data_IF_293750754089
#
_entry.id   IF_293750754089
#
_cell.length_a   1.000
_cell.length_b   1.000
_cell.length_c   1.000
_cell.angle_alpha   90.00
_cell.angle_beta   90.00
_cell.angle_gamma   90.00
#
_symmetry.space_group_name_H-M   'P 1'
#
loop_
_entity.id
_entity.type
_entity.pdbx_description
1 polymer ?
#
# COMPACT_ATOMS: atom_id res chain seq x y z
N UNK A 1 -8.55 3.66 -22.40
CA UNK A 1 -8.53 4.49 -23.37
C UNK A 1 -8.14 5.43 -23.05
N UNK A 2 -7.28 6.66 -23.81
CA UNK A 2 -7.13 8.01 -23.41
C UNK A 2 -8.17 9.24 -23.65
N UNK A 3 -8.21 9.86 -23.00
CA UNK A 3 -9.17 10.96 -23.29
C UNK A 3 -8.75 11.95 -24.29
N UNK A 4 -8.99 12.37 -25.27
CA UNK A 4 -8.84 13.47 -26.30
C UNK A 4 -8.49 14.99 -25.34
N UNK A 5 -7.49 15.35 -25.85
CA UNK A 5 -7.09 16.72 -25.06
C UNK A 5 -8.28 17.73 -24.85
N UNK A 6 -9.54 17.82 -25.88
CA UNK A 6 -10.30 18.81 -25.82
C UNK A 6 -11.37 18.64 -24.94
N UNK A 7 -10.67 17.40 -24.29
CA UNK A 7 -12.00 16.90 -22.55
C UNK A 7 -13.48 16.82 -23.55
N UNK A 8 -13.83 16.16 -24.59
CA UNK A 8 -15.12 16.48 -25.09
C UNK A 8 -15.02 14.50 -25.14
N UNK A 9 -16.14 14.21 -25.90
CA UNK A 9 -16.49 12.22 -25.84
C UNK A 9 -15.71 11.70 -26.49
N UNK A 10 -14.36 12.66 -26.93
CA UNK A 10 -13.76 11.61 -28.18
C UNK A 10 -12.53 11.30 -27.43
N UNK A 11 -11.70 10.10 -28.20
CA UNK A 11 -10.51 9.31 -27.77
C UNK A 11 -9.33 9.17 -28.49
N UNK A 12 -8.54 9.35 -27.76
CA UNK A 12 -7.19 8.85 -28.63
C UNK A 12 -6.85 7.89 -29.24
N UNK A 13 -5.87 8.14 -30.28
CA UNK A 13 -5.57 6.59 -30.63
C UNK A 13 -4.47 5.63 -29.78
N UNK A 14 -4.85 5.61 -28.31
CA UNK A 14 -4.27 5.25 -27.21
C UNK A 14 -5.08 4.12 -26.20
N UNK A 15 -4.64 2.81 -26.61
CA UNK A 15 -5.72 1.77 -25.73
C UNK A 15 -4.81 1.18 -25.02
N UNK A 16 -5.24 0.54 -23.48
CA UNK A 16 -4.34 0.13 -22.85
C UNK A 16 -5.24 -1.06 -21.65
N UNK A 17 -4.97 -1.90 -21.08
CA UNK A 17 -5.14 -2.87 -20.03
C UNK A 17 -4.06 -2.58 -19.34
N UNK A 18 -5.24 -2.52 -17.88
CA UNK A 18 -4.07 -2.67 -16.48
C UNK A 18 -4.44 -3.52 -15.64
N UNK A 19 -3.21 -4.56 -15.24
CA UNK A 19 -4.04 -5.68 -13.98
C UNK A 19 -2.84 -5.65 -13.33
N UNK A 20 -3.52 -6.01 -12.28
CA UNK A 20 -2.20 -6.38 -10.74
C UNK A 20 -2.46 -7.42 -10.12
N UNK A 21 -1.56 -8.12 -9.90
CA UNK A 21 -1.35 -9.34 -8.57
C UNK A 21 -1.16 -8.28 -7.38
N UNK A 22 -1.84 -8.20 -6.69
CA UNK A 22 -1.34 -7.73 -5.46
C UNK A 22 -1.20 -8.97 -3.98
N UNK A 23 -0.11 -8.64 -3.26
CA UNK A 23 0.37 -9.36 -1.72
C UNK A 23 0.44 -8.41 -0.84
N UNK A 24 -0.17 -9.04 0.09
CA UNK A 24 -0.34 -7.88 1.50
C UNK A 24 0.41 -9.12 1.96
N UNK A 25 1.05 -8.64 3.43
CA UNK A 25 1.88 -9.28 4.37
C UNK A 25 2.08 -7.90 5.17
N UNK A 26 1.58 -8.40 6.74
CA UNK A 26 1.65 -7.87 7.73
C UNK A 26 2.83 -8.06 8.80
N UNK A 27 3.85 -7.36 8.86
CA UNK A 27 5.13 -7.31 9.96
C UNK A 27 4.64 -7.51 11.13
N UNK A 28 5.12 -8.57 11.95
CA UNK A 28 4.60 -8.57 13.25
C UNK A 28 5.63 -7.84 13.86
N UNK A 29 5.85 -6.41 13.81
CA UNK A 29 7.15 -5.85 14.40
C UNK A 29 6.70 -4.49 13.83
N UNK A 30 6.68 -3.29 14.61
CA UNK A 30 6.52 -1.65 14.40
C UNK A 30 5.21 -1.63 13.72
N UNK A 31 4.47 -2.76 14.09
CA UNK A 31 3.33 -2.25 13.05
C UNK A 31 2.75 -1.96 11.18
N UNK A 32 3.82 -2.43 10.83
CA UNK A 32 4.45 -2.17 9.60
C UNK A 32 3.77 -3.32 8.50
N UNK A 33 3.25 -2.76 7.12
CA UNK A 33 2.84 -3.88 6.39
C UNK A 33 3.43 -3.70 5.09
N UNK A 34 3.66 -4.69 4.26
CA UNK A 34 4.60 -4.83 3.27
C UNK A 34 3.75 -5.71 2.37
N UNK A 35 3.47 -4.48 0.94
CA UNK A 35 2.90 -4.99 0.14
C UNK A 35 3.43 -5.01 -1.70
N UNK A 36 3.12 -5.79 -2.40
CA UNK A 36 3.86 -6.02 -3.61
C UNK A 36 2.32 -5.95 -4.42
N UNK A 37 2.48 -5.22 -5.74
CA UNK A 37 1.79 -5.28 -6.48
C UNK A 37 2.22 -5.46 -8.11
N UNK A 38 2.41 -6.50 -8.54
CA UNK A 38 2.57 -7.07 -10.02
C UNK A 38 2.04 -6.72 -10.90
N UNK A 39 2.12 -6.17 -12.12
CA UNK A 39 1.33 -5.94 -13.05
C UNK A 39 1.63 -5.33 -14.52
N UNK A 40 0.73 -4.84 -15.20
CA UNK A 40 0.77 -3.72 -16.24
C UNK A 40 0.05 -2.23 -16.28
N UNK A 41 0.90 -1.25 -16.13
CA UNK A 41 1.09 -0.04 -15.66
C UNK A 41 0.24 0.56 -16.95
N UNK A 42 -0.40 2.17 -17.13
CA UNK A 42 -1.02 2.95 -17.75
C UNK A 42 0.23 3.20 -19.15
N UNK A 43 1.33 2.93 -19.03
CA UNK A 43 2.15 3.43 -19.79
C UNK A 43 2.65 2.51 -20.74
N UNK A 44 1.58 1.05 -20.48
CA UNK A 44 2.36 -0.35 -21.18
C UNK A 44 3.42 -0.32 -20.91
N UNK A 45 3.69 -0.20 -19.57
CA UNK A 45 5.23 -0.86 -19.44
C UNK A 45 4.39 -1.88 -18.41
N UNK A 46 5.44 -2.79 -17.76
CA UNK A 46 5.01 -4.29 -17.01
C UNK A 46 6.43 -3.56 -15.77
N UNK A 47 5.79 -4.38 -14.49
CA UNK A 47 6.70 -3.75 -13.38
C UNK A 47 6.34 -4.41 -12.06
N UNK A 48 6.36 -3.78 -11.05
CA UNK A 48 6.37 -4.18 -9.61
C UNK A 48 6.02 -3.06 -8.82
N UNK A 49 5.17 -2.39 -7.72
CA UNK A 49 5.47 -1.63 -6.88
C UNK A 49 5.64 -2.18 -5.66
N UNK A 50 6.83 -2.00 -4.99
CA UNK A 50 7.19 -2.18 -3.48
C UNK A 50 6.53 -1.24 -2.72
N UNK A 51 5.67 -1.60 -2.05
CA UNK A 51 4.98 -0.34 -0.99
C UNK A 51 5.43 -1.46 0.63
N UNK A 52 6.39 -0.09 1.28
CA UNK A 52 6.89 -0.77 3.08
C UNK A 52 5.77 0.65 3.62
N UNK A 53 4.81 0.30 4.49
CA UNK A 53 4.02 1.30 5.17
C UNK A 53 4.00 1.25 6.43
N UNK A 54 3.89 1.96 7.63
CA UNK A 54 3.35 1.99 9.16
C UNK A 54 2.35 2.68 9.47
N UNK A 55 1.30 1.88 10.21
CA UNK A 55 0.32 2.50 10.48
C UNK A 55 0.68 2.80 12.17
N UNK A 56 -0.26 3.57 12.76
CA UNK A 56 0.35 4.58 13.69
C UNK A 56 -1.32 3.75 14.56
N UNK A 57 -1.00 4.49 15.95
CA UNK A 57 -2.73 4.10 16.49
C UNK A 57 -3.98 4.86 16.54
N UNK A 58 -2.92 6.36 15.85
CA UNK A 58 -4.09 7.27 15.49
C UNK A 58 -4.83 7.06 14.25
N UNK A 59 -4.86 6.17 13.59
CA UNK A 59 -5.25 5.44 12.38
C UNK A 59 -4.33 6.10 11.27
N UNK A 60 -3.52 7.10 11.44
CA UNK A 60 -2.44 7.76 10.95
C UNK A 60 -1.82 6.26 9.86
N UNK A 61 -1.66 7.02 8.86
CA UNK A 61 -0.42 5.78 7.52
C UNK A 61 0.79 6.41 7.23
N UNK A 62 1.44 6.21 6.74
CA UNK A 62 3.18 6.94 6.57
C UNK A 62 3.89 5.56 5.40
N UNK A 63 3.79 6.00 4.49
CA UNK A 63 4.48 4.76 3.54
C UNK A 63 5.35 5.36 2.17
N UNK A 64 6.10 4.54 1.92
CA UNK A 64 7.20 4.70 0.91
C UNK A 64 6.83 3.65 -0.10
N UNK A 65 6.97 3.95 -1.70
CA UNK A 65 7.00 3.57 -2.94
C UNK A 65 7.49 3.46 -3.29
N UNK A 66 8.04 2.34 -4.17
CA UNK A 66 8.81 2.25 -5.66
C UNK A 66 8.39 1.35 -6.57
N UNK A 67 8.67 1.79 -7.61
CA UNK A 67 7.54 1.25 -8.92
C UNK A 67 9.21 1.27 -9.57
N UNK A 68 9.28 0.01 -10.22
CA UNK A 68 10.12 -1.00 -10.85
C UNK A 68 9.81 -1.10 -12.06
N UNK A 69 10.07 -0.75 -13.10
CA UNK A 69 9.20 -1.34 -14.56
C UNK A 69 10.47 -0.93 -15.86
N UNK A 70 9.99 -1.98 -16.73
CA UNK A 70 10.61 -2.16 -18.02
C UNK A 70 10.84 -0.87 -18.76
N UNK A 71 10.44 0.70 -18.50
CA UNK A 71 10.59 1.78 -18.73
C UNK A 71 11.64 1.98 -19.64
N UNK A 72 12.04 2.41 -20.38
CA UNK A 72 13.13 3.19 -20.05
C UNK A 72 13.56 4.28 -19.03
N UNK A 73 14.75 4.43 -18.77
CA UNK A 73 15.02 5.23 -17.80
C UNK A 73 15.06 6.73 -18.55
N UNK A 74 14.55 7.20 -19.17
CA UNK A 74 14.59 8.65 -19.91
C UNK A 74 12.77 8.76 -19.48
N UNK A 75 12.10 7.37 -19.40
CA UNK A 75 10.28 7.36 -18.95
C UNK A 75 10.41 8.28 -17.20
N UNK A 76 11.58 8.08 -16.40
CA UNK A 76 11.65 8.03 -14.91
C UNK A 76 12.43 9.33 -14.48
N UNK A 77 12.85 9.65 -15.60
CA UNK A 77 13.82 10.98 -15.49
C UNK A 77 15.08 11.18 -14.91
N UNK A 78 14.93 10.72 -13.41
CA UNK A 78 16.22 10.69 -12.56
C UNK A 78 16.44 8.72 -11.96
N UNK A 79 17.25 8.66 -12.45
CA UNK A 79 17.37 7.42 -11.44
C UNK A 79 17.02 6.02 -12.55
N UNK A 80 16.58 4.77 -12.01
CA UNK A 80 15.82 3.66 -13.08
C UNK A 80 15.15 3.25 -12.36
N UNK A 81 14.37 4.29 -11.58
CA UNK A 81 12.98 3.72 -10.50
C UNK A 81 12.21 5.04 -10.16
N UNK A 82 10.89 4.58 -10.34
CA UNK A 82 10.06 6.21 -9.39
C UNK A 82 9.59 5.55 -8.35
N UNK A 83 9.68 6.73 -7.41
CA UNK A 83 9.91 6.75 -6.01
C UNK A 83 9.10 7.92 -5.65
N UNK A 84 7.94 7.14 -4.39
CA UNK A 84 7.50 8.53 -3.28
C UNK A 84 7.39 8.18 -2.26
N UNK A 85 6.63 8.72 -1.04
CA UNK A 85 6.32 8.68 -0.08
C UNK A 85 4.88 9.10 0.62
N UNK A 86 3.62 8.64 0.96
CA UNK A 86 2.93 9.03 0.80
C UNK A 86 2.60 9.21 2.60
N UNK A 87 1.38 10.14 3.31
CA UNK A 87 0.86 10.16 4.50
C UNK A 87 -0.86 10.13 4.17
N UNK A 88 -1.44 9.00 5.02
CA UNK A 88 -2.79 8.91 5.44
C UNK A 88 -3.01 9.67 6.50
N UNK A 89 -3.53 10.25 6.58
CA UNK A 89 -4.10 11.38 8.14
C UNK A 89 -5.94 10.97 8.13
N UNK A 90 -5.86 10.59 8.99
CA UNK A 90 -7.79 10.48 9.14
C UNK A 90 -8.26 11.25 9.83
N UNK A 91 -9.45 11.67 9.22
CA UNK A 91 -10.07 13.22 9.04
C UNK A 91 -10.66 13.27 10.46
N UNK A 92 -11.61 11.91 10.96
CA UNK A 92 -11.75 11.70 12.53
C UNK A 92 -11.23 12.80 14.01
N UNK A 93 -9.95 12.84 13.35
CA UNK A 93 -9.43 14.06 14.21
C UNK A 93 -9.64 15.46 14.02
N UNK A 94 -10.40 16.06 13.02
CA UNK A 94 -10.32 17.27 12.73
C UNK A 94 -12.48 17.26 12.56
N UNK A 95 -13.01 16.38 12.26
CA UNK A 95 -14.47 16.38 11.96
C UNK A 95 -15.19 16.26 13.43
N UNK A 96 -15.89 16.87 13.41
CA UNK A 96 -16.57 16.76 14.76
C UNK A 96 -17.89 15.26 14.57
N UNK A 97 -18.20 14.80 13.08
CA UNK A 97 -18.46 13.55 13.02
C UNK A 97 -17.60 12.64 12.81
N UNK A 98 -17.11 11.61 13.37
CA UNK A 98 -16.25 10.13 12.77
C UNK A 98 -17.04 9.89 12.11
N UNK A 99 -16.29 9.90 10.54
CA UNK A 99 -16.41 8.66 9.54
C UNK A 99 -15.30 8.13 9.07
N UNK A 100 -14.88 6.79 9.99
CA UNK A 100 -13.95 5.57 9.40
C UNK A 100 -13.16 5.54 8.07
N UNK A 101 -13.94 6.37 6.81
CA UNK A 101 -13.67 6.09 5.58
C UNK A 101 -13.30 7.54 4.97
N UNK A 102 -12.96 8.39 6.11
CA UNK A 102 -12.32 10.07 5.91
C UNK A 102 -11.34 10.13 6.28
N UNK A 103 -10.77 9.77 5.03
CA UNK A 103 -9.09 9.76 5.09
C UNK A 103 -8.64 11.39 4.16
N UNK A 104 -7.55 11.54 4.70
CA UNK A 104 -6.97 12.40 3.63
C UNK A 104 -5.62 12.18 3.64
N UNK A 105 -5.22 11.89 2.15
CA UNK A 105 -3.78 10.70 1.57
C UNK A 105 -3.45 12.55 0.69
N UNK A 106 -1.83 12.74 1.25
CA UNK A 106 -0.91 13.03 0.71
C UNK A 106 0.29 12.43 0.37
N UNK A 107 1.01 12.65 -1.63
CA UNK A 107 2.06 11.90 -1.37
C UNK A 107 2.95 12.90 -1.72
N UNK A 108 4.19 12.72 -1.80
CA UNK A 108 5.18 13.68 -2.35
C UNK A 108 6.30 12.48 -2.97
N UNK A 109 6.59 13.11 -4.45
CA UNK A 109 7.77 12.67 -5.24
C UNK A 109 8.82 13.73 -5.59
N UNK A 110 9.78 13.16 -5.52
CA UNK A 110 10.80 13.65 -6.17
C UNK A 110 10.61 15.03 -7.59
N UNK A 111 10.60 13.69 -8.32
CA UNK A 111 10.45 13.97 -9.52
C UNK A 111 8.54 13.02 -9.96
N UNK A 112 7.96 13.79 -10.59
CA UNK A 112 6.59 13.66 -10.89
C UNK A 112 6.37 13.04 -12.23
N UNK A 113 6.79 12.14 -12.87
CA UNK A 113 6.82 10.92 -14.05
C UNK A 113 6.18 10.04 -13.82
N UNK A 114 5.07 9.51 -15.19
CA UNK A 114 4.21 8.56 -15.35
C UNK A 114 4.68 7.45 -15.41
N UNK A 115 5.93 7.06 -15.19
CA UNK A 115 6.54 5.42 -14.98
C UNK A 115 5.70 4.74 -14.04
N UNK A 116 5.45 3.59 -14.00
CA UNK A 116 4.83 2.91 -13.29
C UNK A 116 3.66 3.43 -12.97
N UNK A 117 3.10 4.54 -13.52
CA UNK A 117 1.67 5.29 -13.01
C UNK A 117 0.75 4.42 -13.21
N UNK A 118 -0.19 3.82 -12.20
CA UNK A 118 -1.27 2.93 -11.77
C UNK A 118 -2.54 3.76 -12.07
N UNK A 119 -4.07 2.94 -12.55
CA UNK A 119 -5.14 3.87 -13.11
C UNK A 119 -5.67 3.62 -11.48
N UNK A 120 -6.42 4.73 -11.18
CA UNK A 120 -6.88 4.79 -10.17
C UNK A 120 -8.08 4.65 -9.51
N UNK A 121 -8.19 2.86 -9.61
CA UNK A 121 -9.29 2.45 -9.53
C UNK A 121 -9.80 2.12 -7.89
N UNK A 122 -10.44 1.38 -7.41
CA UNK A 122 -10.36 0.63 -5.87
C UNK A 122 -10.04 -0.82 -6.00
N UNK A 123 -9.50 -0.95 -5.00
CA UNK A 123 -8.77 -2.41 -4.44
C UNK A 123 -9.41 -2.99 -3.71
N UNK A 124 -9.92 -4.60 -4.35
CA UNK A 124 -10.83 -5.27 -3.57
C UNK A 124 -9.94 -4.99 -1.82
N UNK A 125 -9.00 -5.34 -1.44
CA UNK A 125 -8.53 -5.31 -0.25
C UNK A 125 -9.21 -4.14 0.56
N UNK A 126 -9.15 -2.70 -0.14
CA UNK A 126 -9.54 -2.13 0.60
C UNK A 126 -11.39 -1.48 0.80
N UNK A 127 -11.58 -2.64 -0.24
CA UNK A 127 -12.90 -2.55 0.20
C UNK A 127 -13.85 -3.90 1.12
N UNK A 128 -12.98 -4.82 1.29
CA UNK A 128 -13.14 -5.85 2.06
C UNK A 128 -12.88 -5.07 3.58
N UNK A 129 -11.76 -4.93 3.80
CA UNK A 129 -11.24 -4.67 5.03
C UNK A 129 -11.41 -3.07 5.78
N UNK A 130 -12.19 -3.18 6.53
CA UNK A 130 -12.43 -2.31 7.74
C UNK A 130 -11.13 -1.71 7.95
N UNK A 131 -11.39 -0.49 8.61
CA UNK A 131 -9.76 0.61 8.82
C UNK A 131 -10.16 0.06 10.44
N UNK A 132 -10.99 -0.34 11.08
CA UNK A 132 -10.84 -0.75 12.27
C UNK A 132 -10.31 -2.43 12.40
N UNK A 133 -10.66 -3.37 11.67
CA UNK A 133 -10.11 -4.75 11.48
C UNK A 133 -9.11 -4.96 11.26
N UNK A 134 -7.88 -3.86 10.50
CA UNK A 134 -6.74 -3.76 9.95
C UNK A 134 -5.69 -3.41 11.44
N UNK A 135 -6.85 -2.93 12.48
CA UNK A 135 -5.43 -2.43 13.55
C UNK A 135 -5.32 -3.51 14.46
N UNK A 136 -6.37 -4.59 14.31
CA UNK A 136 -6.44 -5.82 15.19
C UNK A 136 -5.98 -6.58 14.82
N UNK A 137 -5.48 -6.74 12.91
CA UNK A 137 -4.63 -8.16 12.56
C UNK A 137 -3.37 -7.20 12.92
N UNK A 138 -2.79 -6.44 12.91
CA UNK A 138 -1.72 -5.79 13.34
C UNK A 138 -1.39 -5.92 14.61
N UNK A 139 -2.29 -6.27 15.54
CA UNK A 139 -2.15 -6.54 17.02
C UNK A 139 -2.00 -7.62 17.50
N UNK A 140 -1.64 -8.95 16.48
CA UNK A 140 -1.54 -10.24 16.70
C UNK A 140 -0.28 -9.71 17.73
N UNK A 141 0.01 -10.72 18.78
CA UNK A 141 0.71 -10.81 19.69
C UNK A 141 2.08 -11.50 18.89
N UNK A 142 2.90 -10.83 19.24
CA UNK A 142 4.44 -11.27 18.66
C UNK A 142 4.23 -12.60 19.33
N UNK A 143 5.03 -13.88 18.36
CA UNK A 143 5.58 -15.05 18.75
C UNK A 143 6.74 -14.82 20.00
N UNK A 144 5.95 -15.68 21.14
CA UNK A 144 6.88 -15.57 21.99
C UNK A 144 8.07 -16.69 22.01
N UNK A 145 9.08 -16.39 21.21
CA UNK A 145 9.70 -17.91 21.41
C UNK A 145 9.62 -18.40 22.79
N UNK A 146 9.65 -17.73 24.29
CA UNK A 146 9.37 -18.52 25.68
C UNK A 146 7.98 -18.88 25.71
N UNK A 147 7.19 -18.87 24.64
CA UNK A 147 5.58 -19.80 24.84
C UNK A 147 5.63 -21.09 24.09
N UNK A 148 6.83 -20.78 23.12
CA UNK A 148 7.51 -21.94 21.97
C UNK A 148 8.17 -22.96 23.14
N UNK A 149 9.09 -22.52 23.26
CA UNK A 149 10.18 -23.15 24.28
C UNK A 149 9.15 -23.83 25.60
N UNK A 150 8.41 -23.20 26.00
CA UNK A 150 7.76 -23.64 27.79
C UNK A 150 6.87 -24.60 27.22
N UNK A 151 6.15 -25.00 25.75
CA UNK A 151 5.69 -26.15 25.61
C UNK A 151 6.92 -27.74 25.03
N UNK A 152 8.07 -26.96 25.34
CA UNK A 152 8.58 -28.25 25.03
C UNK A 152 9.48 -28.72 26.52
N UNK A 153 9.27 -28.05 27.31
CA UNK A 153 9.83 -27.99 28.57
C UNK A 153 9.47 -28.97 29.55
N UNK A 154 10.03 -30.56 29.97
CA UNK A 154 9.15 -31.39 30.67
C UNK A 154 8.87 -30.85 31.93
N UNK A 155 8.74 -29.86 32.43
CA UNK A 155 8.82 -29.89 33.90
C UNK A 155 7.06 -29.75 34.52
N UNK A 156 6.79 -30.84 35.49
CA UNK A 156 5.62 -31.25 35.78
C UNK A 156 5.21 -29.86 36.89
N UNK A 157 4.32 -29.45 36.23
CA UNK A 157 3.68 -28.34 37.12
C UNK A 157 2.94 -28.87 38.49
N UNK A 158 3.62 -28.67 40.07
CA UNK A 158 3.46 -29.38 40.63
C UNK A 158 2.05 -28.75 41.11
N UNK A 159 1.01 -29.39 41.26
CA UNK A 159 0.04 -28.13 41.95
C UNK A 159 -0.02 -28.31 43.18
N UNK A 160 0.20 -26.77 44.19
CA UNK A 160 -0.13 -26.64 45.47
C UNK A 160 -1.40 -26.33 45.67
#
# INVERSE_FOLDING_TARGET
KQRDFNQKFGFQDYETVTGFLSYYYDLPFYDMRFKIDAGRFLAKDVGVHVDVSRRFDTGARVGAIIALTNCDPDCVGEGSFNKWIYFELPMDLWLAKSSVRSQSSYAWTPLTKDAGQKVAVGELYALMVDAKDEVDSLRRTPWSVKKILSGFGTSSKKKI
#
